data_IF_311810882817
#
_entry.id   IF_311810882817
#
_cell.length_a   1.000
_cell.length_b   1.000
_cell.length_c   1.000
_cell.angle_alpha   90.00
_cell.angle_beta   90.00
_cell.angle_gamma   90.00
#
_symmetry.space_group_name_H-M   'P 1'
#
loop_
_entity.id
_entity.type
_entity.pdbx_description
1 polymer ?
#
# COMPACT_ATOMS: atom_id res chain seq x y z
N UNK A 1 -16.17 -8.55 33.22
CA UNK A 1 -15.98 -8.58 31.77
C UNK A 1 -15.04 -9.59 31.10
N UNK A 2 -15.81 -10.33 30.40
CA UNK A 2 -14.48 -11.09 29.66
C UNK A 2 -14.16 -10.22 28.61
N UNK A 3 -13.28 -9.81 28.10
CA UNK A 3 -12.92 -9.49 26.88
C UNK A 3 -12.45 -10.37 25.74
N UNK A 4 -13.86 -10.42 24.76
CA UNK A 4 -13.54 -11.62 23.75
C UNK A 4 -11.77 -11.92 23.46
N UNK A 5 -11.25 -12.90 23.19
CA UNK A 5 -9.77 -13.15 23.06
C UNK A 5 -9.73 -12.23 21.65
N UNK A 6 -8.61 -11.63 22.08
CA UNK A 6 -8.02 -10.75 20.33
C UNK A 6 -7.41 -11.86 19.50
N UNK A 7 -8.51 -12.02 18.42
CA UNK A 7 -8.01 -12.72 17.44
C UNK A 7 -6.14 -12.89 17.27
N UNK A 8 -5.55 -14.20 16.96
CA UNK A 8 -4.36 -14.68 16.27
C UNK A 8 -3.61 -13.85 15.08
N UNK A 9 -2.37 -13.46 14.51
CA UNK A 9 -2.31 -13.35 13.22
C UNK A 9 -2.95 -14.14 12.51
N UNK A 10 -2.63 -15.20 13.13
CA UNK A 10 -3.38 -16.36 11.50
C UNK A 10 -4.61 -16.63 11.39
N UNK A 11 -5.65 -16.19 12.28
CA UNK A 11 -6.60 -16.09 12.15
C UNK A 11 -6.90 -15.42 11.48
N UNK A 12 -6.46 -13.89 11.93
CA UNK A 12 -6.91 -12.20 10.89
C UNK A 12 -6.02 -12.66 9.80
N UNK A 13 -5.18 -13.25 9.10
CA UNK A 13 -4.90 -14.12 8.23
C UNK A 13 -5.70 -14.34 7.02
N UNK A 14 -6.07 -15.25 8.05
CA UNK A 14 -6.88 -16.47 7.07
C UNK A 14 -8.56 -15.50 6.79
N UNK A 15 -8.89 -14.74 7.82
CA UNK A 15 -10.11 -13.86 7.45
C UNK A 15 -10.01 -13.21 6.39
N UNK A 16 -8.34 -12.26 5.97
CA UNK A 16 -8.46 -11.08 4.96
C UNK A 16 -8.05 -11.84 3.89
N UNK A 17 -7.70 -13.07 4.09
CA UNK A 17 -7.63 -14.01 2.40
C UNK A 17 -5.97 -13.62 2.21
N UNK A 18 -5.24 -13.24 3.74
CA UNK A 18 -3.68 -12.68 2.97
C UNK A 18 -2.59 -14.01 3.77
N UNK A 19 -1.68 -13.70 3.75
CA UNK A 19 -0.50 -14.02 4.25
C UNK A 19 0.44 -13.68 5.12
N UNK A 20 0.65 -14.50 6.58
CA UNK A 20 1.20 -13.80 7.33
C UNK A 20 2.84 -13.89 7.36
N UNK A 21 3.33 -12.57 6.91
CA UNK A 21 4.94 -12.07 6.62
C UNK A 21 5.75 -12.33 7.69
N UNK A 22 5.35 -11.53 9.27
CA UNK A 22 6.25 -11.72 10.65
C UNK A 22 5.09 -11.96 11.50
N UNK A 23 5.37 -11.35 12.80
CA UNK A 23 4.58 -11.23 14.22
C UNK A 23 4.45 -9.93 14.17
N UNK A 24 2.95 -9.54 13.99
CA UNK A 24 2.28 -8.50 13.80
C UNK A 24 2.00 -8.05 12.38
N UNK A 25 2.12 -8.70 11.35
CA UNK A 25 2.65 -8.33 10.09
C UNK A 25 1.58 -8.89 9.27
N UNK A 26 0.79 -8.41 8.31
CA UNK A 26 0.01 -9.85 7.38
C UNK A 26 -0.35 -8.68 5.92
N UNK A 27 0.31 -9.20 4.97
CA UNK A 27 0.29 -9.29 3.44
C UNK A 27 -1.05 -9.75 3.18
N UNK A 28 -1.94 -8.84 2.18
CA UNK A 28 -2.82 -8.65 1.28
C UNK A 28 -2.77 -8.51 -0.16
N UNK A 29 -3.17 -9.42 -1.12
CA UNK A 29 -2.92 -9.32 -2.18
C UNK A 29 -3.97 -9.55 -2.88
N UNK A 30 -4.53 -8.64 -3.31
CA UNK A 30 -5.69 -8.60 -4.42
C UNK A 30 -5.69 -9.49 -5.70
N UNK A 31 -6.20 -10.37 -6.51
CA UNK A 31 -6.36 -11.04 -7.79
C UNK A 31 -6.12 -9.65 -8.76
N UNK A 32 -5.57 -9.83 -9.54
CA UNK A 32 -5.25 -8.32 -10.93
C UNK A 32 -6.89 -7.92 -11.13
N UNK A 33 -7.01 -6.46 -11.22
CA UNK A 33 -8.45 -6.55 -11.52
C UNK A 33 -8.04 -5.57 -13.13
N UNK A 34 -8.94 -6.41 -14.03
CA UNK A 34 -8.98 -6.17 -14.98
C UNK A 34 -9.31 -4.73 -15.11
N UNK A 35 -9.28 -3.36 -15.81
CA UNK A 35 -9.65 -2.23 -16.28
C UNK A 35 -11.01 -2.54 -17.80
N UNK A 36 -12.22 -2.28 -16.66
CA UNK A 36 -12.96 -2.42 -17.92
C UNK A 36 -14.36 -1.31 -17.69
N UNK A 37 -15.16 -1.15 -18.94
CA UNK A 37 -15.84 0.02 -18.71
C UNK A 37 -17.39 0.05 -17.69
N UNK A 38 -17.38 -1.35 -17.27
CA UNK A 38 -18.87 -1.45 -16.38
C UNK A 38 -18.44 -1.24 -14.70
N UNK A 39 -17.13 -1.28 -14.45
CA UNK A 39 -16.80 -1.24 -12.89
C UNK A 39 -15.81 0.00 -12.99
N UNK A 40 -15.85 1.24 -12.85
CA UNK A 40 -15.05 2.38 -12.97
C UNK A 40 -13.88 2.12 -13.79
N UNK A 41 -13.53 2.16 -14.83
CA UNK A 41 -11.92 1.50 -15.27
C UNK A 41 -11.23 2.68 -14.94
N UNK A 42 -9.96 2.49 -14.36
CA UNK A 42 -9.48 3.71 -14.37
C UNK A 42 -8.91 4.10 -16.05
N UNK A 43 -9.46 3.83 -17.26
CA UNK A 43 -9.67 4.39 -18.54
C UNK A 43 -10.23 5.81 -17.81
N UNK A 44 -10.64 6.13 -17.10
CA UNK A 44 -10.79 7.47 -16.42
C UNK A 44 -9.60 8.32 -16.15
N UNK A 45 -8.73 7.46 -16.23
CA UNK A 45 -7.34 7.58 -15.68
C UNK A 45 -6.06 7.43 -16.98
N UNK A 46 -6.61 6.65 -17.63
CA UNK A 46 -6.56 6.65 -19.27
C UNK A 46 -6.33 7.56 -20.00
N UNK A 47 -7.79 7.86 -19.88
CA UNK A 47 -7.86 9.44 -20.73
C UNK A 47 -7.34 10.57 -20.21
N UNK A 48 -6.99 10.80 -19.08
CA UNK A 48 -6.19 11.52 -18.35
C UNK A 48 -4.90 11.56 -19.03
N UNK A 49 -4.16 12.37 -19.48
CA UNK A 49 -2.88 12.66 -19.82
C UNK A 49 -2.27 13.18 -18.61
N UNK A 50 -1.36 11.91 -18.45
CA UNK A 50 -0.83 11.94 -16.89
C UNK A 50 0.60 12.50 -17.05
N UNK A 51 1.24 12.38 -18.28
CA UNK A 51 2.43 13.00 -19.45
C UNK A 51 2.67 14.24 -18.35
N UNK A 52 1.81 15.58 -18.35
CA UNK A 52 2.54 17.03 -17.65
C UNK A 52 2.81 16.66 -15.74
N UNK A 53 1.96 15.31 -15.52
CA UNK A 53 2.32 14.57 -13.63
C UNK A 53 3.75 13.62 -13.58
N UNK A 54 3.71 13.08 -14.71
CA UNK A 54 4.88 11.92 -14.75
C UNK A 54 6.13 12.91 -15.70
N UNK A 55 6.99 12.64 -15.03
CA UNK A 55 8.16 13.26 -15.86
C UNK A 55 8.22 13.02 -17.54
N UNK A 56 8.52 13.74 -18.13
CA UNK A 56 8.92 13.21 -19.54
C UNK A 56 9.43 11.93 -19.96
N UNK A 57 8.77 10.82 -19.82
CA UNK A 57 9.06 9.27 -20.31
C UNK A 57 9.12 8.76 -19.37
N UNK A 58 8.25 8.46 -18.52
CA UNK A 58 8.10 7.24 -17.32
C UNK A 58 6.65 6.29 -17.48
N UNK A 59 7.40 5.27 -17.62
CA UNK A 59 6.58 4.44 -17.96
C UNK A 59 5.31 3.95 -17.14
N UNK A 60 3.90 3.52 -17.91
CA UNK A 60 2.78 3.08 -16.81
C UNK A 60 3.04 2.35 -15.93
N UNK A 61 3.88 1.36 -16.16
CA UNK A 61 4.16 -0.36 -15.63
C UNK A 61 5.06 -0.28 -14.69
N UNK A 62 5.99 1.49 -14.62
CA UNK A 62 7.16 1.65 -13.76
C UNK A 62 6.59 2.63 -12.96
N UNK A 63 5.59 3.26 -12.63
CA UNK A 63 4.76 3.87 -11.60
C UNK A 63 4.34 2.85 -10.16
N UNK A 64 4.49 3.19 -8.83
CA UNK A 64 3.77 2.85 -8.16
C UNK A 64 2.96 3.59 -7.58
N UNK A 65 1.34 3.53 -7.22
CA UNK A 65 0.58 4.20 -6.46
C UNK A 65 0.68 3.61 -5.17
N UNK A 66 0.91 4.46 -4.10
CA UNK A 66 0.86 4.49 -2.50
C UNK A 66 0.22 4.66 -1.75
N UNK A 67 -0.54 4.76 -0.95
CA UNK A 67 -1.58 5.18 0.18
C UNK A 67 -0.91 4.69 1.53
N UNK A 68 -1.14 5.94 2.54
CA UNK A 68 -1.18 4.88 4.03
C UNK A 68 -2.38 5.25 5.20
N UNK A 69 -2.59 4.67 5.63
CA UNK A 69 -3.63 4.74 7.20
C UNK A 69 -2.52 4.56 8.20
N UNK A 70 -2.59 5.72 9.00
CA UNK A 70 -2.19 6.12 10.15
C UNK A 70 -3.13 6.38 11.36
N UNK A 71 -1.84 5.79 12.39
CA UNK A 71 -2.77 6.13 14.12
C UNK A 71 -3.26 7.48 14.24
N UNK A 72 -2.09 8.54 13.92
CA UNK A 72 -2.57 9.72 13.83
C UNK A 72 -2.28 10.78 12.95
N UNK A 73 -2.88 11.72 12.75
CA UNK A 73 -2.17 13.11 11.49
C UNK A 73 -1.49 13.98 11.50
N UNK A 74 -0.46 13.82 12.68
CA UNK A 74 0.76 14.81 13.37
C UNK A 74 2.02 14.48 12.90
N UNK A 75 2.27 12.72 12.63
CA UNK A 75 3.79 12.55 12.15
C UNK A 75 4.48 12.47 13.48
N UNK A 76 4.14 12.95 14.34
CA UNK A 76 4.77 12.40 15.99
C UNK A 76 5.83 11.62 16.22
N UNK A 77 5.72 11.59 17.46
CA UNK A 77 6.64 10.13 18.11
C UNK A 77 5.15 9.18 18.56
N UNK A 78 5.19 7.85 17.70
CA UNK A 78 3.57 7.11 17.84
C UNK A 78 2.95 7.03 16.77
N UNK A 79 3.16 8.24 15.95
CA UNK A 79 2.23 7.77 14.57
C UNK A 79 2.88 6.59 13.63
N UNK A 80 2.27 5.35 13.60
CA UNK A 80 2.41 4.86 12.53
C UNK A 80 1.90 3.99 11.36
N UNK A 81 1.98 3.91 9.99
CA UNK A 81 1.38 3.62 9.30
C UNK A 81 0.94 1.87 9.54
N UNK A 82 -0.59 1.64 10.36
CA UNK A 82 -0.98 0.51 10.40
C UNK A 82 -1.49 -0.52 9.34
N UNK A 83 -1.68 0.26 8.08
CA UNK A 83 -2.60 -0.18 6.10
C UNK A 83 -1.30 0.49 5.31
N UNK A 84 -0.70 0.18 4.87
CA UNK A 84 0.07 0.49 3.40
C UNK A 84 -0.74 -0.18 2.57
N UNK A 85 -1.40 0.64 1.31
CA UNK A 85 -2.11 -0.01 0.00
C UNK A 85 -0.56 0.42 -0.93
N UNK A 86 -0.27 -0.89 -1.85
CA UNK A 86 0.23 -0.54 -2.95
C UNK A 86 -0.83 -0.54 -4.28
N UNK A 87 -0.09 -0.44 -5.13
CA UNK A 87 -1.25 -0.25 -6.56
C UNK A 87 -0.36 -0.18 -8.39
N UNK A 88 -0.30 -1.67 -8.49
CA UNK A 88 0.87 -1.33 -9.85
C UNK A 88 -0.47 -1.73 -10.92
N UNK A 89 0.65 -0.70 -11.95
CA UNK A 89 -0.60 -0.81 -13.19
C UNK A 89 0.41 -1.90 -14.29
N UNK A 90 0.04 -3.11 -14.56
CA UNK A 90 0.87 -4.07 -14.98
C UNK A 90 -0.24 -4.83 -16.05
N UNK A 91 0.04 -4.71 -17.91
CA UNK A 91 -0.12 -5.20 -18.73
C UNK A 91 -1.69 -5.28 -19.08
N UNK A 92 -2.71 -3.71 -18.62
CA UNK A 92 -3.61 -3.18 -18.53
C UNK A 92 -4.57 -3.63 -17.55
N UNK A 93 -4.00 -4.56 -16.46
CA UNK A 93 -4.57 -4.48 -15.07
C UNK A 93 -3.95 -3.72 -14.01
N UNK A 94 -4.27 -3.44 -13.23
CA UNK A 94 -3.97 -2.96 -11.22
C UNK A 94 -3.67 -4.28 -10.62
N UNK A 95 -3.04 -4.34 -10.23
CA UNK A 95 -2.62 -5.33 -8.89
C UNK A 95 -2.57 -4.53 -7.36
N UNK A 96 -2.97 -4.93 -6.76
CA UNK A 96 -3.62 -4.13 -5.14
C UNK A 96 -2.55 -5.04 -4.48
N UNK A 97 -1.62 -4.56 -3.76
CA UNK A 97 -0.82 -5.32 -2.55
C UNK A 97 -1.43 -4.72 -1.44
N UNK A 98 -1.70 -4.83 0.12
CA UNK A 98 -1.63 -4.49 1.31
C UNK A 98 -1.03 -4.98 2.16
N UNK A 99 -0.18 -3.97 2.88
CA UNK A 99 0.33 -4.80 4.18
C UNK A 99 -0.50 -4.14 5.73
N UNK A 100 -1.31 -4.55 6.04
CA UNK A 100 -1.61 -4.32 7.42
C UNK A 100 -0.96 -5.25 8.39
N UNK A 101 -0.29 -4.35 9.67
CA UNK A 101 -0.02 -4.16 10.99
C UNK A 101 -0.83 -4.54 12.15
N UNK A 102 -0.94 -5.74 12.28
CA UNK A 102 -1.65 -6.15 13.95
C UNK A 102 -1.25 -5.88 14.76
N UNK A 103 0.45 -5.99 15.33
CA UNK A 103 1.29 -5.73 16.86
C UNK A 103 2.27 -4.46 15.77
N UNK A 104 2.86 -3.82 16.85
CA UNK A 104 4.18 -2.94 16.54
C UNK A 104 4.87 -3.51 15.97
N UNK A 105 5.47 -5.00 16.65
CA UNK A 105 6.70 -5.79 16.13
C UNK A 105 7.16 -5.85 14.55
N UNK A 106 5.33 -6.16 14.06
CA UNK A 106 5.48 -5.91 12.18
C UNK A 106 6.25 -4.89 11.90
N UNK A 107 6.27 -3.61 12.18
CA UNK A 107 6.24 -2.60 12.01
C UNK A 107 7.90 -2.29 11.02
N UNK A 108 8.99 -2.87 11.44
CA UNK A 108 10.18 -3.23 10.89
C UNK A 108 10.61 -3.84 9.53
N UNK A 109 9.40 -5.23 9.93
CA UNK A 109 9.07 -6.29 8.12
C UNK A 109 8.51 -5.35 7.37
N UNK A 110 7.16 -4.46 8.18
CA UNK A 110 6.86 -4.36 6.57
C UNK A 110 7.69 -3.27 6.59
N UNK A 111 8.49 -2.13 6.93
CA UNK A 111 9.36 -1.31 6.12
C UNK A 111 10.19 -1.62 5.38
N UNK A 112 11.08 -2.60 5.93
CA UNK A 112 11.21 -3.72 4.86
C UNK A 112 10.97 -4.49 3.41
N UNK A 113 9.70 -4.94 3.57
CA UNK A 113 8.77 -5.32 2.68
C UNK A 113 8.71 -3.66 1.63
N UNK A 114 8.08 -2.21 2.63
CA UNK A 114 7.61 -1.39 1.44
C UNK A 114 8.99 -0.78 0.52
N UNK A 115 10.37 -1.01 1.38
CA UNK A 115 11.50 -0.69 0.61
C UNK A 115 12.01 -1.44 -0.53
N UNK A 116 11.75 -3.00 -0.38
CA UNK A 116 12.07 -3.53 -1.76
C UNK A 116 11.01 -3.30 -2.50
N UNK A 117 9.62 -2.71 -2.31
CA UNK A 117 8.75 -2.80 -3.53
C UNK A 117 8.84 -1.55 -4.08
N UNK A 118 9.49 -0.61 -3.08
CA UNK A 118 9.78 1.13 -3.98
C UNK A 118 10.85 0.77 -4.69
N UNK A 119 11.90 0.12 -4.61
CA UNK A 119 13.19 -0.02 -5.03
C UNK A 119 12.94 -0.61 -6.77
N UNK A 120 11.54 -1.08 -6.90
CA UNK A 120 11.66 -1.92 -8.25
C UNK A 120 10.58 -0.75 -9.15
N UNK A 121 10.50 -0.05 -8.85
CA UNK A 121 9.83 1.22 -9.39
C UNK A 121 10.77 2.71 -9.12
N UNK A 122 10.40 3.22 -11.09
CA UNK A 122 10.98 4.50 -10.64
C UNK A 122 10.35 5.77 -10.55
N UNK A 123 8.79 5.71 -10.06
CA UNK A 123 8.43 7.07 -9.37
C UNK A 123 7.27 6.46 -8.43
N UNK A 124 6.99 7.25 -7.52
CA UNK A 124 5.67 7.42 -6.40
C UNK A 124 4.67 8.18 -6.70
N UNK A 125 3.59 7.89 -6.82
CA UNK A 125 2.00 8.12 -7.26
C UNK A 125 1.47 8.38 -5.92
N UNK A 126 1.36 9.57 -5.29
CA UNK A 126 0.57 9.74 -4.05
C UNK A 126 -0.95 11.01 -4.47
N UNK A 127 -1.31 11.00 -3.18
CA UNK A 127 -1.74 11.72 -3.35
C UNK A 127 -1.47 12.63 -1.62
N UNK A 128 -0.95 13.52 -2.07
CA UNK A 128 -0.07 14.62 -0.97
C UNK A 128 0.94 14.07 -0.10
N UNK A 129 1.58 13.00 -0.74
CA UNK A 129 2.55 11.83 -0.10
C UNK A 129 3.64 12.62 0.15
N UNK A 130 4.25 13.50 -0.59
CA UNK A 130 5.42 14.42 -0.01
C UNK A 130 5.61 14.84 1.36
N UNK A 131 3.97 15.39 1.94
CA UNK A 131 3.69 15.70 2.94
C UNK A 131 3.64 14.95 4.25
N UNK A 132 2.95 14.20 3.68
CA UNK A 132 2.36 12.91 5.03
C UNK A 132 3.03 11.41 4.59
N UNK A 133 2.95 10.81 3.80
CA UNK A 133 3.08 9.19 3.35
C UNK A 133 4.93 9.14 3.48
N UNK A 134 5.54 9.93 2.45
CA UNK A 134 6.54 9.52 2.37
C UNK A 134 7.61 10.23 3.90
N UNK A 135 7.63 11.73 4.59
CA UNK A 135 7.74 11.89 5.73
C UNK A 135 7.89 10.70 6.81
N UNK A 136 6.52 9.79 6.97
CA UNK A 136 5.96 9.09 7.64
C UNK A 136 7.12 7.55 7.92
N UNK A 137 7.11 7.40 6.68
CA UNK A 137 7.96 6.09 5.88
C UNK A 137 9.20 6.24 6.27
N UNK A 138 10.31 7.05 5.46
CA UNK A 138 11.45 7.42 6.11
C UNK A 138 12.06 8.09 7.29
N UNK A 139 11.35 8.45 8.31
CA UNK A 139 12.00 8.69 9.79
C UNK A 139 11.75 7.53 10.31
N UNK A 140 11.51 6.90 10.17
CA UNK A 140 11.52 4.98 10.99
C UNK A 140 12.67 4.45 10.37
#
# INVERSE_FOLDING_TARGET
>A
MLKSPIASDEEIAHELHGELIADGLIKIVTESMALSKERPSCSALAEVDLEPMLGEQTPLESLLAIDTETTGLSGGSGTVAFNIGFAYMREGEVEVTQYVLTKYSGEKAMLEEVSALISQCEALVTYNGKSFDVPLLVTR
#
